data_IF_260341386764
#
_entry.id   IF_260341386764
#
_cell.length_a   1.000
_cell.length_b   1.000
_cell.length_c   1.000
_cell.angle_alpha   90.00
_cell.angle_beta   90.00
_cell.angle_gamma   90.00
#
_symmetry.space_group_name_H-M   'P 1'
#
loop_
_entity.id
_entity.type
_entity.pdbx_description
1 polymer ?
#
# COMPACT_ATOMS: atom_id res chain seq x y z
N UNK A 1 -13.64 24.33 11.36
CA UNK A 1 -13.29 24.90 9.56
C UNK A 1 -11.97 24.22 9.37
N UNK A 2 -12.11 23.06 7.81
CA UNK A 2 -10.71 22.69 7.89
C UNK A 2 -10.32 23.37 6.67
N UNK A 3 -8.66 23.76 7.27
CA UNK A 3 -7.81 24.09 5.84
C UNK A 3 -7.39 23.46 5.35
N UNK A 4 -7.89 23.41 3.97
CA UNK A 4 -7.40 22.37 2.71
C UNK A 4 -5.71 22.87 2.59
N UNK A 5 -5.17 21.90 2.83
CA UNK A 5 -3.60 22.11 2.42
C UNK A 5 -3.70 22.64 0.79
N UNK A 6 -3.89 22.97 0.19
CA UNK A 6 -3.17 23.73 -0.90
C UNK A 6 -1.73 23.05 -1.39
N UNK A 7 -2.01 21.85 -2.07
CA UNK A 7 -0.74 21.68 -2.96
C UNK A 7 -0.18 22.56 -3.52
N UNK A 8 1.08 23.45 -4.01
CA UNK A 8 1.39 24.37 -4.60
C UNK A 8 1.14 24.07 -5.71
N UNK A 9 0.40 24.12 -7.12
CA UNK A 9 1.18 23.85 -8.40
C UNK A 9 2.03 23.81 -9.08
N UNK A 10 2.82 23.45 -9.45
CA UNK A 10 4.12 23.65 -10.17
C UNK A 10 3.98 24.47 -10.97
N UNK A 11 5.30 25.27 -11.52
CA UNK A 11 5.12 26.63 -11.74
C UNK A 11 5.34 25.52 -13.51
N UNK A 12 4.93 26.63 -14.88
CA UNK A 12 4.93 26.21 -15.76
C UNK A 12 6.49 25.80 -16.73
N UNK A 13 7.16 26.70 -16.06
CA UNK A 13 8.52 26.85 -16.92
C UNK A 13 9.91 25.96 -16.19
N UNK A 14 10.43 25.36 -17.10
CA UNK A 14 11.77 24.82 -16.59
C UNK A 14 12.63 24.86 -15.79
N UNK A 15 12.66 26.45 -15.62
CA UNK A 15 13.60 26.94 -14.96
C UNK A 15 13.10 27.46 -13.82
N UNK A 16 11.74 27.38 -13.46
CA UNK A 16 11.47 27.29 -12.07
C UNK A 16 11.20 25.89 -11.55
N UNK A 17 11.17 24.65 -12.01
CA UNK A 17 11.27 23.41 -11.67
C UNK A 17 12.85 22.85 -11.33
N UNK A 18 13.87 23.53 -12.11
CA UNK A 18 15.07 23.19 -11.63
C UNK A 18 15.66 24.01 -10.26
N UNK A 19 14.87 25.54 -10.11
CA UNK A 19 15.34 26.24 -8.56
C UNK A 19 14.29 24.94 -7.97
N UNK A 20 13.27 24.38 -7.63
CA UNK A 20 12.46 23.91 -6.81
C UNK A 20 13.30 22.58 -6.58
N UNK A 21 13.88 22.14 -7.34
CA UNK A 21 14.70 20.25 -7.38
C UNK A 21 15.72 20.78 -6.45
N UNK A 22 16.51 22.11 -7.11
CA UNK A 22 17.84 22.40 -5.80
C UNK A 22 17.41 22.52 -4.59
N UNK A 23 16.26 23.28 -4.43
CA UNK A 23 15.66 24.11 -2.93
C UNK A 23 15.44 22.18 -2.15
N UNK A 24 14.64 21.10 -3.25
CA UNK A 24 14.87 20.08 -2.60
C UNK A 24 15.78 19.29 -2.03
N UNK A 25 16.53 18.95 -3.30
CA UNK A 25 18.47 18.57 -2.65
C UNK A 25 19.56 19.35 -1.72
N UNK A 26 19.28 20.52 -1.73
CA UNK A 26 19.68 21.46 -0.03
C UNK A 26 19.15 21.11 1.33
N UNK A 27 18.34 20.10 1.17
CA UNK A 27 17.92 19.41 2.39
C UNK A 27 16.61 20.29 3.09
N UNK A 28 16.28 21.29 3.11
CA UNK A 28 15.38 22.39 2.99
C UNK A 28 14.36 22.46 3.25
N UNK A 29 13.45 21.36 1.99
CA UNK A 29 11.91 20.79 1.88
C UNK A 29 11.39 20.46 2.65
N UNK A 30 11.81 20.01 4.61
CA UNK A 30 11.54 19.50 5.44
C UNK A 30 11.61 20.06 6.71
N UNK A 31 12.41 21.15 6.27
CA UNK A 31 12.57 22.10 7.23
C UNK A 31 11.76 23.46 8.38
N UNK A 32 10.58 22.54 8.94
CA UNK A 32 9.92 22.91 9.40
C UNK A 32 9.27 21.43 10.56
N UNK A 33 9.43 22.67 11.36
CA UNK A 33 8.35 20.86 12.99
C UNK A 33 6.84 21.43 12.12
N UNK A 34 6.24 21.42 11.24
CA UNK A 34 4.82 21.54 10.83
C UNK A 34 4.87 19.81 10.23
N UNK A 35 5.60 18.73 10.23
CA UNK A 35 4.90 17.89 10.33
C UNK A 35 4.17 17.36 11.30
N UNK A 36 2.77 16.84 11.14
CA UNK A 36 1.89 16.13 12.55
C UNK A 36 3.08 14.85 12.36
N UNK A 37 3.25 14.24 13.51
CA UNK A 37 3.40 12.94 14.16
C UNK A 37 1.64 11.89 13.97
N UNK A 38 1.79 11.83 12.77
CA UNK A 38 0.88 10.45 13.19
C UNK A 38 1.18 9.36 13.68
N UNK A 39 0.73 9.29 14.60
CA UNK A 39 0.74 7.74 15.00
C UNK A 39 -0.31 6.16 14.12
N UNK A 40 -0.02 5.69 13.39
CA UNK A 40 -0.17 4.79 12.62
C UNK A 40 -0.37 3.32 13.33
N UNK A 41 -1.56 2.79 13.67
CA UNK A 41 -2.08 1.11 14.38
C UNK A 41 -1.85 0.02 13.38
N UNK A 42 -0.27 0.00 13.65
CA UNK A 42 -0.13 -1.16 12.95
C UNK A 42 -0.30 -2.55 13.56
N UNK A 43 -1.12 -3.22 12.73
CA UNK A 43 -1.67 -4.42 13.13
C UNK A 43 -0.48 -5.87 13.45
N UNK A 44 -0.40 -6.33 14.85
CA UNK A 44 0.80 -7.34 14.87
C UNK A 44 0.77 -8.02 14.08
N UNK A 45 1.88 -8.24 13.67
CA UNK A 45 2.60 -9.58 12.80
C UNK A 45 1.80 -11.11 13.04
N UNK A 46 1.36 -11.14 11.71
CA UNK A 46 0.76 -12.33 11.56
C UNK A 46 1.59 -13.72 12.22
N UNK A 47 1.57 -14.26 13.64
CA UNK A 47 2.66 -15.13 13.99
C UNK A 47 2.22 -17.04 13.76
N UNK A 48 1.41 -16.87 12.24
CA UNK A 48 1.14 -18.44 11.95
C UNK A 48 1.39 -18.51 10.69
N UNK A 49 2.30 -19.48 10.31
CA UNK A 49 2.78 -19.98 8.83
C UNK A 49 2.33 -20.82 8.76
N UNK A 50 1.54 -21.37 7.25
CA UNK A 50 0.94 -22.15 6.49
C UNK A 50 1.64 -22.38 5.38
N UNK A 51 2.74 -23.70 5.34
CA UNK A 51 3.62 -23.73 3.67
C UNK A 51 2.53 -24.64 2.78
N UNK A 52 2.68 -23.53 1.98
CA UNK A 52 2.01 -24.50 0.24
C UNK A 52 2.55 -24.85 -0.30
N UNK A 53 2.61 -26.24 -0.70
CA UNK A 53 3.46 -26.54 -2.37
C UNK A 53 1.94 -26.35 -3.36
N UNK A 54 2.53 -25.35 -4.24
CA UNK A 54 1.51 -25.52 -5.74
C UNK A 54 2.38 -26.08 -7.04
N UNK A 55 1.85 -26.38 -7.78
CA UNK A 55 2.77 -26.45 -9.43
C UNK A 55 2.72 -25.11 -9.61
N UNK A 56 3.55 -24.85 -10.41
CA UNK A 56 4.07 -23.96 -11.42
C UNK A 56 3.47 -22.99 -11.62
N UNK A 57 2.29 -23.88 -12.65
CA UNK A 57 1.37 -23.43 -13.05
C UNK A 57 -0.24 -22.28 -12.65
N UNK A 58 -0.40 -23.54 -10.77
CA UNK A 58 -1.14 -22.66 -10.53
C UNK A 58 -0.63 -21.44 -9.79
N UNK A 59 0.85 -21.39 -9.25
CA UNK A 59 1.21 -20.18 -8.84
C UNK A 59 1.70 -19.10 -9.66
N UNK A 60 1.31 -19.19 -10.42
CA UNK A 60 1.57 -18.48 -11.96
C UNK A 60 -0.02 -17.42 -12.31
N UNK A 61 -0.75 -18.24 -12.26
CA UNK A 61 -2.62 -18.09 -12.19
C UNK A 61 -2.65 -17.33 -10.92
N UNK A 62 -2.21 -17.96 -9.75
CA UNK A 62 -2.64 -16.90 -8.09
C UNK A 62 -2.01 -15.86 -8.58
N UNK A 63 -0.19 -15.38 -9.44
CA UNK A 63 0.44 -14.49 -9.22
C UNK A 63 -0.70 -13.43 -10.13
N UNK A 64 -0.59 -13.86 -11.72
CA UNK A 64 -1.65 -13.37 -12.66
C UNK A 64 -2.78 -12.45 -12.17
N UNK A 65 -3.59 -13.28 -11.20
CA UNK A 65 -5.05 -12.63 -10.50
C UNK A 65 -4.46 -11.40 -9.30
N UNK A 66 -3.89 -11.77 -9.04
CA UNK A 66 -3.44 -11.06 -7.58
C UNK A 66 -2.43 -9.92 -8.15
N UNK A 67 -1.96 -9.49 -9.24
CA UNK A 67 -1.58 -8.97 -10.02
C UNK A 67 -2.86 -7.80 -10.86
N UNK A 68 -3.63 -8.08 -11.04
CA UNK A 68 -4.59 -7.75 -11.56
C UNK A 68 -5.78 -7.57 -11.00
N UNK A 69 -6.06 -7.47 -9.29
CA UNK A 69 -6.00 -6.78 -8.31
C UNK A 69 -5.34 -5.61 -7.60
N UNK A 70 -3.90 -5.83 -8.15
CA UNK A 70 -3.44 -4.74 -7.45
C UNK A 70 -2.73 -5.24 -5.97
N UNK A 71 -2.49 -6.49 -5.72
CA UNK A 71 -2.56 -7.45 -4.24
C UNK A 71 -1.31 -8.11 -4.73
N UNK A 72 -0.63 -8.90 -3.10
CA UNK A 72 0.09 -9.82 -3.23
C UNK A 72 -0.54 -11.08 -3.31
N UNK A 73 0.32 -11.99 -4.02
CA UNK A 73 -0.11 -13.30 -4.16
C UNK A 73 -0.97 -14.50 -3.19
N UNK A 74 0.24 -13.91 -2.16
CA UNK A 74 -0.33 -14.14 -0.22
C UNK A 74 -1.34 -13.60 -0.17
N UNK A 75 -1.73 -12.72 -0.31
CA UNK A 75 -2.75 -11.74 0.02
C UNK A 75 -4.15 -12.41 -0.20
N UNK A 76 -4.09 -12.43 -1.74
CA UNK A 76 -5.31 -12.99 -2.55
C UNK A 76 -5.58 -14.29 -1.71
N UNK A 77 -4.45 -15.12 -1.82
CA UNK A 77 -4.54 -16.55 -1.14
C UNK A 77 -5.22 -16.36 0.28
N UNK A 78 -4.98 -15.57 1.34
CA UNK A 78 -5.58 -15.32 2.79
C UNK A 78 -6.35 -14.86 2.37
N UNK A 79 -7.22 -13.81 1.60
CA UNK A 79 -8.84 -13.80 1.10
C UNK A 79 -9.34 -14.59 0.64
N UNK A 80 -8.86 -15.57 -0.59
CA UNK A 80 -9.92 -16.36 -0.30
C UNK A 80 -9.90 -18.01 0.93
N UNK A 81 -8.83 -17.96 1.31
CA UNK A 81 -8.99 -18.87 2.42
C UNK A 81 -9.99 -18.20 3.66
N UNK A 82 -10.41 -16.97 3.51
CA UNK A 82 -11.28 -16.38 4.86
C UNK A 82 -12.52 -16.62 4.73
N UNK A 83 -12.68 -16.31 3.21
CA UNK A 83 -13.88 -15.88 2.34
C UNK A 83 -14.27 -17.43 2.68
N UNK A 84 -13.69 -18.75 2.34
CA UNK A 84 -14.10 -20.30 1.92
C UNK A 84 -14.59 -20.74 3.32
N UNK A 85 -13.83 -20.25 4.39
CA UNK A 85 -14.45 -20.47 5.60
C UNK A 85 -15.69 -19.75 6.27
N UNK A 86 -15.32 -18.26 5.83
CA UNK A 86 -17.08 -17.45 6.32
C UNK A 86 -18.10 -18.08 5.16
N UNK A 87 -17.86 -18.58 4.06
CA UNK A 87 -19.09 -19.22 3.88
C UNK A 87 -19.19 -20.80 4.19
N UNK A 88 -18.77 -21.60 5.00
CA UNK A 88 -18.57 -22.66 5.81
C UNK A 88 -19.20 -22.87 7.11
N UNK A 89 -18.70 -21.68 7.54
CA UNK A 89 -19.49 -21.31 8.89
C UNK A 89 -21.50 -20.70 8.35
N UNK A 90 -21.36 -19.79 7.51
CA UNK A 90 -22.95 -20.07 7.26
C UNK A 90 -23.71 -20.46 6.96
N UNK A 91 -23.28 -22.16 5.95
CA UNK A 91 -24.05 -23.39 5.49
C UNK A 91 -24.25 -24.01 6.95
N UNK A 92 -23.69 -24.03 8.04
CA UNK A 92 -23.32 -25.15 8.93
C UNK A 92 -24.46 -24.49 10.09
N UNK A 93 -24.74 -23.51 10.13
CA UNK A 93 -25.41 -22.74 11.46
C UNK A 93 -26.77 -22.01 10.67
#
# INVERSE_FOLDING_TARGET
MRKSASIPKPSDTVADREREIERIEQGSAWDGDEGEVVELEVKKPLDKVIPVRLSADKWEELRREARQLGIGPTTLARMWIMERLRQRGKAAG
#
